data_IF_290219749719
#
_entry.id   IF_290219749719
#
_cell.length_a   1.000
_cell.length_b   1.000
_cell.length_c   1.000
_cell.angle_alpha   90.00
_cell.angle_beta   90.00
_cell.angle_gamma   90.00
#
_symmetry.space_group_name_H-M   'P 1'
#
loop_
_entity.id
_entity.type
_entity.pdbx_description
1 polymer ?
#
# COMPACT_ATOMS: atom_id res chain seq x y z
N UNK A 1 19.74 53.71 -9.91
CA UNK A 1 19.50 52.16 -8.85
C UNK A 1 18.25 51.72 -9.71
N UNK A 2 18.73 50.61 -10.78
CA UNK A 2 17.65 49.79 -11.46
C UNK A 2 17.60 48.53 -11.10
N UNK A 3 16.10 48.31 -10.95
CA UNK A 3 15.50 47.02 -10.32
C UNK A 3 16.11 45.67 -10.86
N UNK A 4 17.01 44.57 -10.64
CA UNK A 4 17.74 43.79 -11.14
C UNK A 4 16.06 42.72 -10.98
N UNK A 5 15.05 42.72 -11.92
CA UNK A 5 14.19 41.82 -12.39
C UNK A 5 14.85 40.56 -12.43
N UNK A 6 14.76 39.63 -11.46
CA UNK A 6 14.75 37.80 -11.85
C UNK A 6 13.81 37.51 -12.93
N UNK A 7 13.72 37.63 -13.75
CA UNK A 7 13.49 36.42 -14.96
C UNK A 7 13.76 35.08 -14.93
N UNK A 8 12.70 34.72 -14.28
CA UNK A 8 12.38 33.42 -14.31
C UNK A 8 12.23 32.67 -15.86
N UNK A 9 13.34 32.72 -16.67
CA UNK A 9 13.28 31.94 -18.07
C UNK A 9 12.50 30.57 -17.74
N UNK A 10 11.65 30.55 -18.66
CA UNK A 10 10.30 29.11 -18.51
C UNK A 10 11.36 28.31 -18.95
N UNK A 11 11.22 27.26 -18.20
CA UNK A 11 11.77 25.88 -18.66
C UNK A 11 11.67 25.52 -20.58
N UNK A 12 12.67 25.66 -20.94
CA UNK A 12 11.97 24.89 -22.81
C UNK A 12 12.17 23.50 -22.69
N UNK A 13 10.88 23.15 -23.40
CA UNK A 13 10.66 22.21 -23.39
C UNK A 13 11.48 20.49 -23.92
N UNK A 14 12.16 19.94 -23.27
CA UNK A 14 12.71 19.00 -24.14
C UNK A 14 12.42 17.17 -24.65
N UNK A 15 12.52 16.71 -25.40
CA UNK A 15 12.03 15.73 -25.95
C UNK A 15 11.85 14.29 -24.91
N UNK A 16 11.48 13.77 -24.77
CA UNK A 16 11.38 12.82 -23.95
C UNK A 16 10.15 11.60 -24.01
N UNK A 17 10.61 10.28 -23.91
CA UNK A 17 9.24 8.82 -24.39
C UNK A 17 8.91 9.49 -22.62
N UNK A 18 7.51 9.17 -23.46
CA UNK A 18 6.35 9.02 -22.08
C UNK A 18 5.91 7.79 -22.04
N UNK A 19 5.76 7.21 -21.15
CA UNK A 19 4.94 5.84 -21.31
C UNK A 19 3.65 5.45 -20.54
N UNK A 20 2.22 5.08 -21.26
CA UNK A 20 1.13 5.07 -20.64
C UNK A 20 0.80 3.70 -19.94
N UNK A 21 -0.16 3.40 -19.07
CA UNK A 21 -0.65 2.48 -18.48
C UNK A 21 -1.42 1.52 -20.16
N UNK A 22 -0.94 0.24 -20.37
CA UNK A 22 -1.67 -0.85 -21.07
C UNK A 22 -3.06 -1.29 -20.25
N UNK A 23 -4.36 -1.68 -21.40
CA UNK A 23 -5.48 -1.73 -20.67
C UNK A 23 -5.06 -2.56 -20.17
N UNK A 24 -4.37 -3.94 -19.93
CA UNK A 24 -3.82 -4.57 -18.75
C UNK A 24 -3.37 -3.81 -17.43
N UNK A 25 -2.32 -2.94 -17.70
CA UNK A 25 -2.00 -2.10 -16.51
C UNK A 25 -2.94 -1.43 -15.26
N UNK A 26 -4.13 -0.47 -16.38
CA UNK A 26 -5.33 -0.01 -15.66
C UNK A 26 -6.06 -0.93 -14.69
N UNK A 27 -6.38 -2.52 -15.15
CA UNK A 27 -7.07 -2.90 -14.32
C UNK A 27 -6.22 -3.35 -13.03
N UNK A 28 -5.45 -3.67 -13.01
CA UNK A 28 -4.47 -3.92 -11.36
C UNK A 28 -4.07 -2.15 -10.84
N UNK A 29 -4.22 -0.71 -11.54
CA UNK A 29 -4.27 0.10 -10.63
C UNK A 29 -4.99 0.65 -9.90
N UNK A 30 -4.08 1.18 -8.83
CA UNK A 30 -5.07 2.02 -7.39
C UNK A 30 -4.23 3.15 -7.39
N UNK A 31 -5.13 4.11 -7.61
CA UNK A 31 -4.89 5.58 -7.03
C UNK A 31 -4.20 5.28 -5.22
N UNK A 32 -3.50 5.57 -4.94
CA UNK A 32 -2.59 5.68 -3.58
C UNK A 32 -2.37 6.73 -3.22
N UNK A 33 -1.81 6.87 -1.50
CA UNK A 33 -1.34 7.83 -1.10
C UNK A 33 -0.68 7.15 0.20
N UNK A 34 0.48 7.21 0.05
CA UNK A 34 1.54 7.19 1.52
C UNK A 34 1.97 8.06 2.53
N UNK A 35 2.02 7.90 3.81
CA UNK A 35 2.34 8.66 4.43
C UNK A 35 0.62 9.60 5.29
N UNK A 36 1.21 10.12 5.89
CA UNK A 36 -0.11 10.66 6.71
C UNK A 36 0.20 12.37 7.17
N UNK A 37 -0.81 12.91 7.07
CA UNK A 37 -0.93 14.95 7.14
C UNK A 37 -0.66 15.22 6.06
N UNK A 38 0.70 16.20 6.55
CA UNK A 38 1.30 17.16 5.78
C UNK A 38 1.85 16.23 4.77
N UNK A 39 2.36 15.19 5.26
CA UNK A 39 3.54 14.21 4.23
C UNK A 39 2.55 13.28 3.82
N UNK A 40 1.09 13.50 3.20
CA UNK A 40 0.98 12.59 2.19
C UNK A 40 1.32 12.94 0.98
N UNK A 41 1.93 11.70 0.22
CA UNK A 41 2.38 11.69 -1.46
C UNK A 41 1.00 10.70 -2.09
N UNK A 42 0.87 11.10 -3.11
CA UNK A 42 0.64 10.04 -4.25
C UNK A 42 1.21 9.29 -4.47
N UNK A 43 1.05 8.23 -4.50
CA UNK A 43 1.36 6.86 -5.08
C UNK A 43 0.21 5.72 -6.19
N UNK A 44 1.88 5.70 -7.09
CA UNK A 44 1.03 4.28 -8.16
C UNK A 44 1.05 3.20 -7.70
N UNK A 45 0.00 2.29 -7.73
CA UNK A 45 0.56 1.02 -7.34
C UNK A 45 -0.30 0.52 -8.19
N UNK A 46 0.36 -0.68 -8.14
CA UNK A 46 -0.14 -2.39 -8.89
C UNK A 46 -0.29 -2.89 -7.88
N UNK A 47 -1.72 -3.37 -7.72
CA UNK A 47 -2.69 -4.89 -6.70
C UNK A 47 -2.16 -5.79 -7.97
N UNK A 48 -1.40 -6.94 -6.96
CA UNK A 48 -0.84 -8.10 -7.42
C UNK A 48 -1.31 -9.15 -7.00
N UNK A 49 -2.67 -8.87 -5.74
CA UNK A 49 -3.09 -10.67 -5.18
C UNK A 49 -4.09 -9.62 -3.66
N UNK A 50 -5.06 -10.47 -3.55
CA UNK A 50 -5.05 -10.39 -2.45
C UNK A 50 -5.13 -10.96 -0.68
N UNK A 51 -4.68 -10.03 0.54
CA UNK A 51 -4.40 -11.50 1.32
C UNK A 51 -5.52 -11.71 1.65
N UNK A 52 -5.19 -13.18 2.16
CA UNK A 52 -5.93 -13.91 2.60
C UNK A 52 -5.29 -14.51 4.27
N UNK A 53 -6.30 -14.43 5.35
CA UNK A 53 -5.97 -15.14 6.55
C UNK A 53 -6.27 -16.12 6.75
N UNK A 54 -4.95 -17.19 7.07
CA UNK A 54 -5.04 -18.40 6.94
C UNK A 54 -4.56 -18.96 8.20
N UNK A 55 -4.26 -18.09 9.82
CA UNK A 55 -4.36 -18.35 11.15
C UNK A 55 -3.97 -17.15 11.56
N UNK A 56 -4.71 -17.75 12.96
CA UNK A 56 -4.63 -16.71 14.20
C UNK A 56 -3.45 -16.73 15.18
N UNK A 57 -2.61 -16.23 15.23
CA UNK A 57 -1.03 -16.94 16.18
C UNK A 57 -1.31 -16.51 18.03
N UNK A 58 -1.39 -15.51 17.99
CA UNK A 58 -2.60 -14.89 19.63
C UNK A 58 -3.23 -13.19 19.50
N UNK A 59 -3.72 -13.14 20.23
CA UNK A 59 -4.30 -11.57 20.31
C UNK A 59 -3.59 -11.19 22.03
N UNK A 60 -3.69 -9.84 22.06
CA UNK A 60 -3.64 -8.96 23.63
C UNK A 60 -5.24 -9.53 24.17
N UNK A 61 -5.18 -9.35 25.32
CA UNK A 61 -6.86 -9.53 26.04
C UNK A 61 -7.08 -7.91 25.64
N UNK A 62 -7.98 -7.81 25.28
CA UNK A 62 -8.55 -6.26 25.13
C UNK A 62 -8.53 -5.76 25.81
N UNK A 63 -8.58 -3.81 25.49
CA UNK A 63 -8.52 -3.34 26.25
C UNK A 63 -8.92 -1.94 26.33
N UNK A 64 -9.61 -0.83 26.88
CA UNK A 64 -9.99 0.52 26.47
C UNK A 64 -8.59 1.54 26.57
N UNK A 65 -8.78 2.56 24.80
CA UNK A 65 -7.99 2.80 25.11
C UNK A 65 -8.73 4.13 23.86
N UNK A 66 -8.37 5.07 24.78
CA UNK A 66 -9.03 6.02 24.05
C UNK A 66 -10.47 6.48 23.58
N UNK A 67 -11.20 5.65 24.88
CA UNK A 67 -12.50 5.64 24.74
C UNK A 67 -13.27 4.68 23.60
N UNK A 68 -11.96 3.61 22.81
CA UNK A 68 -11.93 2.38 22.14
C UNK A 68 -11.65 0.91 22.73
N UNK A 69 -12.29 0.23 22.85
CA UNK A 69 -12.40 -1.03 23.12
C UNK A 69 -11.12 -1.71 22.20
N UNK A 70 -9.63 -2.18 22.21
CA UNK A 70 -8.85 -2.37 21.48
C UNK A 70 -7.64 -3.88 21.60
N UNK A 71 -8.15 -4.74 20.75
CA UNK A 71 -7.23 -6.00 21.14
C UNK A 71 -6.05 -6.07 19.88
N UNK A 72 -4.37 -6.12 20.09
CA UNK A 72 -3.45 -6.37 19.35
C UNK A 72 -3.74 -7.79 18.71
N UNK A 73 -4.02 -7.94 17.48
CA UNK A 73 -3.84 -9.95 17.05
C UNK A 73 -3.14 -9.85 16.08
N UNK A 74 -1.98 -10.91 16.28
CA UNK A 74 -1.07 -11.89 15.39
C UNK A 74 -1.71 -12.55 14.69
N UNK A 75 -1.47 -12.43 13.13
CA UNK A 75 -2.00 -13.66 12.67
C UNK A 75 -0.95 -13.78 11.43
N UNK A 76 -1.19 -15.03 10.51
CA UNK A 76 -0.64 -14.85 9.05
C UNK A 76 -1.54 -15.25 7.92
N UNK A 77 -1.07 -14.49 7.02
CA UNK A 77 -1.87 -14.89 5.80
C UNK A 77 -1.17 -15.18 4.38
N UNK A 78 -1.79 -15.97 3.45
CA UNK A 78 -1.16 -15.91 1.87
C UNK A 78 -1.39 -14.57 1.01
N UNK A 79 -1.25 -14.85 -0.34
CA UNK A 79 -1.75 -13.88 -1.07
C UNK A 79 -2.86 -14.77 -2.42
N UNK A 80 -3.91 -14.89 -2.30
CA UNK A 80 -4.51 -15.66 -3.19
C UNK A 80 -4.86 -14.60 -4.50
N UNK A 81 -5.84 -14.82 -5.15
CA UNK A 81 -5.75 -14.24 -6.62
C UNK A 81 -5.08 -13.70 -7.45
N UNK A 82 -4.09 -13.91 -7.59
CA UNK A 82 -2.39 -13.52 -7.78
C UNK A 82 -2.40 -13.46 -8.96
N UNK A 83 -2.30 -11.96 -9.36
CA UNK A 83 -2.25 -11.70 -11.01
C UNK A 83 -1.30 -12.02 -11.70
N UNK A 84 -1.34 -12.36 -13.21
CA UNK A 84 -0.49 -13.59 -13.60
C UNK A 84 0.45 -12.71 -14.35
N UNK A 85 0.78 -11.62 -14.22
CA UNK A 85 1.51 -10.84 -14.51
C UNK A 85 2.96 -10.85 -13.23
N UNK A 86 3.12 -11.49 -12.34
CA UNK A 86 3.90 -11.11 -11.20
C UNK A 86 4.77 -12.84 -11.46
N UNK A 87 4.36 -13.51 -12.51
CA UNK A 87 4.89 -14.94 -12.57
C UNK A 87 6.04 -14.28 -13.92
N UNK A 88 6.22 -13.48 -14.55
CA UNK A 88 7.23 -13.14 -15.12
C UNK A 88 8.54 -13.47 -15.04
N UNK A 89 9.48 -13.89 -15.50
CA UNK A 89 10.94 -14.22 -14.55
C UNK A 89 11.58 -12.71 -14.61
N UNK A 90 11.42 -11.68 -15.93
CA UNK A 90 11.81 -10.01 -15.66
C UNK A 90 11.20 -9.26 -14.63
N UNK A 91 10.32 -9.75 -14.32
CA UNK A 91 9.11 -9.17 -13.33
C UNK A 91 9.89 -9.44 -11.89
N UNK A 92 9.98 -10.63 -11.76
CA UNK A 92 10.27 -11.62 -10.64
C UNK A 92 12.02 -11.00 -9.90
N UNK A 93 12.50 -10.77 -11.11
CA UNK A 93 14.30 -10.62 -11.32
C UNK A 93 14.51 -9.12 -10.78
N UNK A 94 13.52 -8.30 -11.20
CA UNK A 94 13.48 -6.49 -10.82
C UNK A 94 12.81 -6.31 -9.51
N UNK A 95 12.15 -7.36 -9.00
CA UNK A 95 10.87 -6.96 -7.82
C UNK A 95 11.00 -8.14 -6.87
N UNK A 96 12.02 -8.59 -6.38
CA UNK A 96 12.11 -9.78 -5.41
C UNK A 96 10.96 -9.77 -4.62
N UNK A 97 10.61 -8.59 -3.71
CA UNK A 97 9.88 -8.11 -3.06
C UNK A 97 8.72 -9.15 -3.11
N UNK A 98 8.10 -9.55 -4.19
CA UNK A 98 6.43 -9.97 -4.94
C UNK A 98 6.98 -11.03 -4.96
N UNK A 99 8.27 -11.89 -5.66
CA UNK A 99 8.53 -13.49 -5.25
C UNK A 99 8.50 -13.48 -3.46
N UNK A 100 9.38 -13.40 -2.80
CA UNK A 100 9.48 -12.98 -1.67
C UNK A 100 7.59 -13.22 -0.55
N UNK A 101 6.60 -12.58 -0.83
CA UNK A 101 5.93 -12.35 -0.42
C UNK A 101 4.74 -13.56 -0.81
N UNK A 102 4.92 -14.03 -2.42
CA UNK A 102 3.79 -15.19 -2.15
C UNK A 102 4.90 -16.10 -2.06
N UNK A 103 5.96 -16.39 -2.14
CA UNK A 103 6.45 -17.92 -1.69
C UNK A 103 6.15 -18.73 -0.25
N UNK A 104 6.24 -18.03 0.57
CA UNK A 104 4.97 -17.92 1.88
C UNK A 104 4.38 -17.12 2.23
N UNK A 105 3.86 -18.09 3.48
CA UNK A 105 2.46 -17.44 4.47
C UNK A 105 3.63 -16.04 5.23
N UNK A 106 3.27 -15.09 5.25
CA UNK A 106 3.15 -13.82 5.72
C UNK A 106 2.61 -13.81 7.39
N UNK A 107 3.33 -12.94 8.20
CA UNK A 107 3.09 -12.82 9.52
C UNK A 107 2.71 -11.29 9.71
N UNK A 108 1.52 -11.24 10.11
CA UNK A 108 0.95 -9.29 10.61
C UNK A 108 0.71 -9.52 12.12
N UNK A 109 0.66 -8.18 12.44
CA UNK A 109 0.02 -7.80 13.70
C UNK A 109 -0.40 -6.57 13.65
N UNK A 110 -1.69 -6.56 14.02
CA UNK A 110 -2.44 -5.12 13.54
C UNK A 110 -3.56 -5.12 15.17
N UNK A 111 -3.73 -3.64 14.74
CA UNK A 111 -4.22 -3.79 16.21
C UNK A 111 -6.27 -3.22 15.43
N UNK A 112 -6.96 -4.40 16.27
CA UNK A 112 -8.41 -4.76 15.70
C UNK A 112 -9.47 -3.09 16.95
N UNK A 113 -10.45 -3.04 16.68
CA UNK A 113 -11.27 -2.11 17.26
C UNK A 113 -12.53 -2.99 17.27
N UNK A 114 -12.93 -2.77 18.42
CA UNK A 114 -14.72 -3.27 18.78
C UNK A 114 -15.86 -1.71 18.32
N UNK A 115 -16.14 -2.42 16.99
CA UNK A 115 -17.34 -1.25 16.39
C UNK A 115 -18.87 -2.35 16.98
N UNK A 116 -20.20 -1.52 16.59
CA UNK A 116 -21.08 -2.07 16.17
C UNK A 116 -21.36 -3.54 16.04
N UNK A 117 -20.62 -3.46 14.76
CA UNK A 117 -20.67 -5.04 14.05
C UNK A 117 -19.98 -5.71 14.67
N UNK A 118 -19.07 -4.94 15.41
CA UNK A 118 -17.97 -6.26 16.16
C UNK A 118 -16.61 -5.71 15.69
N UNK A 119 -16.22 -6.46 15.59
CA UNK A 119 -14.17 -6.24 15.43
C UNK A 119 -14.13 -5.84 14.12
N UNK A 120 -13.07 -4.50 14.28
CA UNK A 120 -12.80 -3.77 12.79
C UNK A 120 -11.36 -3.63 12.49
N UNK A 121 -10.68 -4.35 11.54
CA UNK A 121 -9.16 -3.75 11.25
C UNK A 121 -8.93 -2.08 11.37
N UNK A 122 -8.14 -1.82 12.14
CA UNK A 122 -8.01 -0.73 12.46
C UNK A 122 -6.75 -0.08 11.73
N UNK A 123 -6.76 -0.01 10.33
CA UNK A 123 -5.67 1.38 9.71
C UNK A 123 -5.97 2.54 10.46
N UNK A 124 -5.52 2.72 11.62
CA UNK A 124 -5.59 4.23 12.63
C UNK A 124 -4.82 5.01 11.52
N UNK A 125 -4.54 5.22 10.75
CA UNK A 125 -4.16 6.19 9.49
C UNK A 125 -4.97 6.07 8.38
N UNK A 126 -5.81 6.97 7.74
CA UNK A 126 -6.14 7.52 7.21
C UNK A 126 -7.53 6.59 5.99
N UNK A 127 -9.05 7.35 5.79
CA UNK A 127 -9.43 7.79 4.85
C UNK A 127 -8.87 8.82 4.39
#
# INVERSE_FOLDING_TARGET
MEPRGFTLDKPKPVAATRYELSELGKKYYQDGSIGSGLGKRRVHQLCFGTPKVVAVDSYAEPADMMGYRISKVSYRYTIDDIAEWTKDASIQKAFPNIAKRLATAQVSTDAFVLASEGWQHKNLATR
#
